data_IF_395258357754
#
_entry.id   IF_395258357754
#
_cell.length_a   1.000
_cell.length_b   1.000
_cell.length_c   1.000
_cell.angle_alpha   90.00
_cell.angle_beta   90.00
_cell.angle_gamma   90.00
#
_symmetry.space_group_name_H-M   'P 1'
#
loop_
_entity.id
_entity.type
_entity.pdbx_description
1 polymer ?
#
# COMPACT_ATOMS: atom_id res chain seq x y z
N UNK A 1 -7.71 27.02 12.70
CA UNK A 1 -6.29 26.25 11.97
C UNK A 1 -6.46 24.54 11.98
N UNK A 2 -6.76 24.09 11.48
CA UNK A 2 -7.16 22.65 11.19
C UNK A 2 -5.52 22.19 10.77
N UNK A 3 -4.89 21.39 11.10
CA UNK A 3 -3.54 20.53 11.41
C UNK A 3 -4.54 19.41 10.68
N UNK A 4 -5.03 19.55 9.50
CA UNK A 4 -5.13 18.65 8.40
C UNK A 4 -3.49 18.06 8.06
N UNK A 5 -3.15 17.03 8.20
CA UNK A 5 -2.00 16.24 7.55
C UNK A 5 -2.71 16.22 6.01
N UNK A 6 -2.04 16.73 5.29
CA UNK A 6 -2.78 16.46 3.50
C UNK A 6 -2.20 14.91 2.75
N UNK A 7 -3.03 13.79 3.85
CA UNK A 7 -2.75 12.45 3.38
C UNK A 7 -3.17 12.42 1.64
N UNK A 8 -2.48 11.27 0.87
CA UNK A 8 -3.43 11.59 -0.21
C UNK A 8 -2.79 10.39 -0.58
N UNK A 9 -3.36 9.24 -1.58
CA UNK A 9 -3.30 8.34 -2.24
C UNK A 9 -2.74 8.49 -3.90
N UNK A 10 -2.19 7.81 -4.39
CA UNK A 10 -1.80 8.08 -5.67
C UNK A 10 -2.66 6.35 -6.56
N UNK A 11 -2.50 6.55 -7.96
CA UNK A 11 -2.98 5.46 -8.44
C UNK A 11 -2.10 5.43 -10.20
N UNK A 12 -1.44 4.40 -9.92
CA UNK A 12 -0.39 4.13 -11.30
C UNK A 12 -1.06 2.69 -11.59
N UNK A 13 -1.19 3.47 -12.94
CA UNK A 13 -2.04 2.38 -13.75
C UNK A 13 -1.35 1.66 -14.90
N UNK A 14 -0.99 0.76 -14.89
CA UNK A 14 -0.64 -0.60 -15.76
C UNK A 14 -1.42 -1.30 -16.71
N UNK A 15 -0.92 -1.78 -17.46
CA UNK A 15 -1.59 -2.99 -18.19
C UNK A 15 -2.68 -4.41 -17.62
N UNK A 16 -1.87 -4.57 -16.37
CA UNK A 16 -2.30 -5.49 -15.19
C UNK A 16 -3.09 -5.08 -14.70
N UNK A 17 -3.37 -4.07 -14.39
CA UNK A 17 -4.03 -3.39 -13.52
C UNK A 17 -3.68 -2.00 -12.68
N UNK A 18 -4.50 -1.54 -11.70
CA UNK A 18 -4.13 -0.06 -10.97
C UNK A 18 -2.72 -0.88 -10.09
N UNK A 19 -2.27 -0.19 -9.78
CA UNK A 19 -1.47 -0.14 -8.49
C UNK A 19 -1.74 1.26 -7.68
N UNK A 20 -2.06 0.70 -5.88
CA UNK A 20 -2.44 2.20 -5.58
C UNK A 20 -1.30 2.53 -4.54
N UNK A 21 -0.90 3.67 -4.51
CA UNK A 21 0.64 3.86 -4.00
C UNK A 21 -0.30 5.19 -2.41
N UNK A 22 -0.37 4.65 -1.17
CA UNK A 22 -0.78 4.73 -0.31
C UNK A 22 -2.24 4.57 -0.01
N UNK A 23 -2.52 5.37 0.67
CA UNK A 23 -4.26 4.79 1.30
C UNK A 23 -4.69 6.25 2.55
N UNK A 24 -5.73 6.45 2.57
CA UNK A 24 -6.41 7.57 3.53
C UNK A 24 -7.23 6.70 4.40
N UNK A 25 -7.75 7.35 5.38
CA UNK A 25 -8.30 6.76 6.62
C UNK A 25 -10.30 6.61 6.03
N UNK A 26 -10.47 7.08 5.52
CA UNK A 26 -11.88 7.20 4.88
C UNK A 26 -11.64 6.92 3.25
N UNK A 27 -12.25 5.47 3.29
CA UNK A 27 -12.74 4.73 2.13
C UNK A 27 -14.02 5.17 1.66
N UNK A 28 -14.24 5.36 0.40
CA UNK A 28 -15.72 5.73 -0.44
C UNK A 28 -15.67 4.79 -1.65
N UNK A 29 -16.94 4.89 -1.90
CA UNK A 29 -17.51 3.70 -3.06
C UNK A 29 -16.84 4.43 -4.30
N UNK A 30 -16.67 5.71 -4.50
CA UNK A 30 -16.21 6.27 -5.92
C UNK A 30 -14.82 5.74 -5.68
N UNK A 31 -14.11 5.39 -4.78
CA UNK A 31 -12.70 5.31 -4.12
C UNK A 31 -12.49 3.47 -4.78
N UNK A 32 -13.50 2.68 -4.41
CA UNK A 32 -13.44 1.27 -4.44
C UNK A 32 -14.03 1.31 -5.82
N UNK A 33 -14.58 2.17 -6.29
CA UNK A 33 -15.23 1.36 -8.28
C UNK A 33 -14.14 1.69 -9.25
N UNK A 34 -12.37 2.58 -8.59
CA UNK A 34 -11.76 2.55 -9.65
C UNK A 34 -11.09 1.62 -9.40
N UNK A 35 -11.35 0.29 -8.48
CA UNK A 35 -10.32 -1.13 -8.54
C UNK A 35 -8.97 -1.13 -8.53
N UNK A 36 -8.63 -2.28 -7.74
CA UNK A 36 -6.64 -1.81 -7.29
C UNK A 36 -6.30 -3.35 -7.12
N UNK A 37 -5.63 -3.75 -8.06
CA UNK A 37 -4.75 -4.87 -8.00
C UNK A 37 -3.63 -5.29 -6.90
N UNK A 38 -2.88 -4.08 -6.64
CA UNK A 38 -2.39 -4.21 -5.08
C UNK A 38 -1.95 -3.01 -4.48
N UNK A 39 -1.88 -2.62 -3.16
CA UNK A 39 -1.55 -1.29 -2.35
C UNK A 39 -0.24 -1.54 -1.95
N UNK A 40 0.21 -0.34 -2.22
CA UNK A 40 1.68 -0.64 -1.92
C UNK A 40 1.34 1.11 -0.67
N UNK A 41 1.83 0.78 0.78
CA UNK A 41 1.87 2.26 1.76
C UNK A 41 3.33 2.24 1.80
N UNK A 42 3.36 3.48 1.53
CA UNK A 42 4.81 4.14 1.79
C UNK A 42 5.60 4.17 3.27
N UNK A 43 4.67 4.28 4.51
CA UNK A 43 5.38 4.53 5.60
C UNK A 43 3.69 4.30 6.53
N UNK A 44 4.75 4.10 7.90
CA UNK A 44 3.36 3.94 8.99
C UNK A 44 2.31 5.23 8.89
N UNK A 45 2.27 6.06 8.65
CA UNK A 45 1.24 7.34 8.86
C UNK A 45 0.01 6.82 8.29
N UNK A 46 -0.07 5.90 7.00
CA UNK A 46 -0.89 5.56 6.07
C UNK A 46 -1.33 4.07 6.28
N UNK A 47 -1.22 3.62 7.56
CA UNK A 47 -1.74 2.04 7.83
C UNK A 47 -3.14 1.80 8.80
N UNK A 48 -3.73 3.19 8.79
CA UNK A 48 -4.93 3.27 9.62
C UNK A 48 -5.74 1.81 9.38
N UNK A 49 -6.09 1.99 7.92
CA UNK A 49 -7.32 1.14 7.50
C UNK A 49 -6.91 0.53 6.56
N UNK A 50 -5.62 -0.28 6.58
CA UNK A 50 -5.30 -0.86 5.50
C UNK A 50 -6.03 -2.87 5.30
N UNK A 51 -6.70 -3.04 6.38
CA UNK A 51 -7.37 -4.13 6.28
C UNK A 51 -8.84 -4.37 5.99
N UNK A 52 -9.42 -2.80 5.80
CA UNK A 52 -11.28 -2.32 5.30
C UNK A 52 -10.31 -2.29 3.53
N UNK A 53 -9.52 -1.68 3.39
CA UNK A 53 -8.93 -1.67 1.75
C UNK A 53 -8.99 -3.02 1.22
N UNK A 54 -7.87 -3.81 1.78
CA UNK A 54 -7.20 -4.91 1.48
C UNK A 54 -8.75 -6.02 0.94
N UNK A 55 -9.51 -6.05 2.12
CA UNK A 55 -11.15 -6.30 1.92
C UNK A 55 -11.93 -5.74 0.61
N UNK A 56 -11.77 -4.68 0.73
CA UNK A 56 -12.97 -4.20 -0.51
C UNK A 56 -12.59 -4.25 -1.61
N UNK A 57 -10.86 -4.29 -1.95
CA UNK A 57 -10.52 -4.27 -3.12
C UNK A 57 -10.06 -5.73 -3.65
N UNK A 58 -10.33 -6.57 -2.58
CA UNK A 58 -9.88 -7.87 -2.87
C UNK A 58 -8.07 -8.52 -3.23
N UNK A 59 -7.24 -7.11 -2.60
CA UNK A 59 -5.94 -7.37 -2.97
C UNK A 59 -4.76 -7.13 -2.05
N UNK A 60 -3.89 -8.23 -1.96
CA UNK A 60 -2.65 -7.66 -1.31
C UNK A 60 -2.57 -6.02 -0.85
N UNK A 61 -1.79 -5.77 0.62
CA UNK A 61 -1.52 -4.67 0.99
C UNK A 61 -0.37 -4.80 1.15
N UNK A 62 1.09 -3.92 0.77
CA UNK A 62 2.38 -4.31 1.18
C UNK A 62 2.91 -3.05 1.67
N UNK A 63 3.82 -3.50 2.33
CA UNK A 63 4.80 -2.82 3.75
C UNK A 63 5.50 -3.64 3.82
N UNK A 64 7.23 -2.34 4.39
CA UNK A 64 8.82 -2.60 4.71
C UNK A 64 8.33 -3.07 6.14
N UNK A 65 8.74 -4.49 6.03
CA UNK A 65 9.01 -5.42 7.57
C UNK A 65 9.66 -4.96 7.76
N UNK A 66 10.83 -3.61 8.49
CA UNK A 66 11.12 -3.17 9.19
C UNK A 66 9.94 -2.27 10.35
N UNK A 67 9.27 -2.04 9.28
CA UNK A 67 7.83 -1.30 10.22
C UNK A 67 6.68 -1.69 10.57
N UNK A 68 6.97 -3.73 10.37
CA UNK A 68 5.65 -4.62 10.87
C UNK A 68 5.37 -4.29 12.58
N UNK A 69 6.51 -3.61 13.17
CA UNK A 69 6.46 -2.99 14.39
C UNK A 69 4.83 -1.97 15.30
N UNK A 70 4.76 -1.43 14.01
CA UNK A 70 3.68 -0.24 13.99
C UNK A 70 2.40 -0.87 13.29
N UNK A 71 2.14 -2.04 12.85
CA UNK A 71 1.03 -2.72 12.21
C UNK A 71 0.60 -2.84 12.89
N UNK A 72 -0.91 -2.28 12.71
CA UNK A 72 -2.22 -2.79 13.95
C UNK A 72 -2.69 -4.21 13.02
N UNK A 73 -4.06 -4.39 13.77
CA UNK A 73 -4.98 -5.54 12.83
C UNK A 73 -4.62 -6.75 12.09
N UNK A 74 -2.83 -6.88 12.08
CA UNK A 74 -2.09 -8.04 11.46
C UNK A 74 -2.93 -9.19 10.77
N UNK A 75 -3.46 -9.88 11.87
CA UNK A 75 -4.54 -10.93 11.61
C UNK A 75 -6.00 -10.89 11.54
N UNK A 76 -6.27 -9.90 10.71
CA UNK A 76 -7.64 -9.29 10.12
C UNK A 76 -7.52 -10.65 8.96
N UNK A 77 -8.94 -11.07 9.33
CA UNK A 77 -9.89 -12.22 8.77
C UNK A 77 -9.91 -11.51 7.24
N UNK A 78 -9.50 -11.81 6.34
CA UNK A 78 -9.88 -11.35 4.79
C UNK A 78 -9.34 -10.77 4.20
N UNK A 79 -8.38 -10.38 4.88
CA UNK A 79 -7.11 -9.36 4.56
C UNK A 79 -5.52 -9.82 4.08
N UNK A 80 -5.15 -9.62 3.09
CA UNK A 80 -3.78 -9.88 2.66
C UNK A 80 -2.56 -8.73 3.24
N UNK A 81 -2.20 -9.25 3.81
CA UNK A 81 -1.00 -8.03 4.17
C UNK A 81 0.27 -8.85 3.82
N UNK A 82 1.53 -8.07 3.29
CA UNK A 82 2.71 -8.66 3.10
C UNK A 82 4.17 -7.75 2.84
N UNK A 83 4.40 -8.29 3.90
CA UNK A 83 5.80 -7.54 4.65
C UNK A 83 7.12 -7.66 3.44
N UNK A 84 7.48 -6.60 2.72
CA UNK A 84 8.97 -6.47 1.58
C UNK A 84 10.17 -6.56 2.91
N UNK A 85 11.05 -7.85 2.59
CA UNK A 85 12.29 -7.65 3.41
C UNK A 85 13.20 -7.46 2.21
N UNK A 86 13.26 -7.47 0.94
CA UNK A 86 13.96 -7.76 -0.29
C UNK A 86 14.28 -5.88 -0.63
N UNK A 87 15.42 -5.66 -0.84
CA UNK A 87 15.38 -4.08 -1.73
C UNK A 87 14.65 -3.52 -2.53
N UNK A 88 14.58 -4.41 -3.66
CA UNK A 88 13.82 -5.22 -4.68
C UNK A 88 12.44 -5.45 -4.75
N UNK A 89 11.32 -5.20 -4.80
CA UNK A 89 10.22 -6.18 -4.97
C UNK A 89 9.78 -5.63 -6.19
N UNK A 90 9.28 -6.81 -7.17
CA UNK A 90 7.91 -6.47 -8.31
C UNK A 90 6.49 -6.59 -7.92
N UNK A 91 5.96 -5.82 -8.16
CA UNK A 91 4.65 -5.35 -7.62
C UNK A 91 3.84 -5.95 -8.92
N UNK A 92 2.91 -6.51 -9.10
CA UNK A 92 2.14 -7.24 -10.07
C UNK A 92 3.43 -7.87 -10.95
N UNK A 93 3.75 -9.29 -10.25
CA UNK A 93 5.04 -9.62 -11.20
C UNK A 93 4.90 -10.57 -12.80
N UNK A 94 3.62 -10.25 -12.90
CA UNK A 94 3.05 -10.72 -14.41
C UNK A 94 3.36 -9.82 -15.43
N UNK A 95 3.74 -8.81 -15.07
CA UNK A 95 3.85 -7.58 -15.97
C UNK A 95 5.33 -7.31 -16.64
N UNK A 96 5.79 -7.12 -17.76
CA UNK A 96 6.89 -7.00 -17.62
C UNK A 96 8.12 -5.62 -17.84
N UNK A 97 6.87 -4.60 -17.43
CA UNK A 97 7.43 -3.38 -17.68
C UNK A 97 6.34 -2.79 -16.56
N UNK A 98 6.55 -3.70 -14.92
CA UNK A 98 6.36 -3.40 -14.30
C UNK A 98 6.12 -2.83 -13.10
N UNK A 99 5.78 -2.27 -12.06
CA UNK A 99 5.89 -1.71 -10.92
C UNK A 99 7.05 -2.00 -10.00
N UNK A 100 8.09 -1.45 -9.73
CA UNK A 100 9.25 -1.69 -8.59
C UNK A 100 9.33 -0.93 -7.16
N UNK A 101 8.36 -2.31 -6.25
CA UNK A 101 8.81 -1.23 -4.76
C UNK A 101 10.53 -1.77 -4.22
N UNK A 102 10.70 -0.41 -3.68
CA UNK A 102 12.05 -0.10 -3.46
C UNK A 102 11.90 0.19 -1.89
N UNK A 103 12.38 -1.03 -1.20
CA UNK A 103 12.90 -0.69 0.24
C UNK A 103 14.09 0.30 0.73
N UNK A 104 13.77 1.17 0.87
CA UNK A 104 14.81 2.50 0.99
C UNK A 104 15.31 2.99 2.48
N UNK A 105 14.39 2.79 3.86
CA UNK A 105 13.99 3.30 4.83
C UNK A 105 14.35 4.67 4.23
N UNK A 106 14.81 5.42 5.31
CA UNK A 106 14.75 7.10 5.86
C UNK A 106 14.04 7.89 6.81
N UNK A 107 12.64 8.19 6.27
CA UNK A 107 11.86 8.77 7.35
C UNK A 107 11.18 7.76 8.60
N UNK A 108 11.29 6.28 8.16
CA UNK A 108 10.89 5.49 8.76
C UNK A 108 11.96 3.78 8.42
N UNK A 109 12.36 3.37 8.79
CA UNK A 109 13.46 2.21 8.74
C UNK A 109 12.72 1.01 7.73
N UNK A 110 11.56 1.16 6.92
CA UNK A 110 10.45 0.43 6.03
C UNK A 110 9.86 1.60 4.81
N UNK A 111 10.34 2.47 5.04
CA UNK A 111 9.97 3.20 3.98
C UNK A 111 10.41 2.82 2.94
N UNK A 112 8.92 3.03 2.26
CA UNK A 112 9.27 2.45 0.44
C UNK A 112 9.38 3.62 -0.41
N UNK A 113 9.63 3.40 -1.93
CA UNK A 113 9.37 4.12 -3.00
C UNK A 113 8.58 3.23 -4.17
N UNK A 114 8.26 3.81 -5.11
CA UNK A 114 7.65 3.30 -6.49
C UNK A 114 8.09 3.61 -7.74
N UNK A 115 9.24 2.77 -8.07
CA UNK A 115 9.54 2.99 -9.65
C UNK A 115 8.81 2.22 -10.58
#
# INVERSE_FOLDING_TARGET
MSRQIGERFEIIRTKSGNVMWDMIALLDQPTVDKASRSIVISHPHYYTTWADWSRSFNCPVFLGAPDKKWVQRRDAFGADLRLLEEAYTRILPDEIDGVTAILTGGHFDGSLLLH
#
